data_IF_297667493481
#
_entry.id   IF_297667493481
#
_cell.length_a   1.000
_cell.length_b   1.000
_cell.length_c   1.000
_cell.angle_alpha   90.00
_cell.angle_beta   90.00
_cell.angle_gamma   90.00
#
_symmetry.space_group_name_H-M   'P 1'
#
loop_
_entity.id
_entity.type
_entity.pdbx_description
1 polymer ?
#
# COMPACT_ATOMS: atom_id res chain seq x y z
N UNK A 1 0.49 -30.16 -55.17
CA UNK A 1 0.95 -28.81 -54.97
C UNK A 1 0.28 -28.84 -53.15
N UNK A 2 1.26 -28.83 -52.20
CA UNK A 2 0.79 -28.73 -50.79
C UNK A 2 1.23 -26.42 -51.04
N UNK A 3 -0.31 -26.36 -50.22
CA UNK A 3 0.07 -25.06 -49.90
C UNK A 3 0.39 -24.85 -48.01
N UNK A 4 1.30 -24.32 -47.85
CA UNK A 4 1.66 -24.34 -46.40
C UNK A 4 0.70 -22.90 -46.03
N UNK A 5 -0.13 -23.06 -44.94
CA UNK A 5 -0.59 -21.79 -44.61
C UNK A 5 0.40 -22.01 -43.15
N UNK A 6 0.99 -20.60 -43.00
CA UNK A 6 1.61 -19.92 -41.76
C UNK A 6 0.62 -19.52 -41.12
N UNK A 7 0.38 -20.19 -40.04
CA UNK A 7 -0.03 -19.29 -39.00
C UNK A 7 1.09 -18.35 -37.97
N UNK A 8 0.58 -16.86 -38.67
CA UNK A 8 0.83 -15.79 -37.42
C UNK A 8 0.47 -15.71 -36.39
N UNK A 9 1.03 -16.26 -35.34
CA UNK A 9 0.80 -16.26 -33.89
C UNK A 9 0.54 -14.43 -33.77
N UNK A 10 -0.80 -13.73 -33.20
CA UNK A 10 -0.68 -12.83 -32.93
C UNK A 10 -0.33 -12.27 -31.47
N UNK A 11 0.74 -11.76 -31.68
CA UNK A 11 1.03 -11.20 -30.27
C UNK A 11 0.16 -10.49 -29.40
N UNK A 12 -0.05 -11.40 -28.18
CA UNK A 12 -0.94 -10.52 -27.22
C UNK A 12 -0.91 -9.31 -26.62
N UNK A 13 -1.61 -8.28 -26.31
CA UNK A 13 -1.23 -6.86 -25.79
C UNK A 13 -0.02 -6.83 -24.73
N UNK A 14 1.00 -5.77 -24.97
CA UNK A 14 2.10 -5.94 -23.64
C UNK A 14 1.25 -5.67 -22.42
N UNK A 15 1.61 -6.03 -21.50
CA UNK A 15 1.50 -6.05 -20.05
C UNK A 15 1.56 -4.29 -19.83
N UNK A 16 0.67 -3.54 -19.66
CA UNK A 16 0.49 -1.96 -18.95
C UNK A 16 1.40 -1.55 -18.57
N UNK A 17 2.16 -2.29 -17.46
CA UNK A 17 2.91 -1.59 -16.64
C UNK A 17 4.35 -1.41 -17.42
N UNK A 18 4.50 -2.17 -18.89
CA UNK A 18 5.89 -2.21 -19.49
C UNK A 18 5.87 -0.86 -20.32
N UNK A 19 4.71 -0.91 -20.38
CA UNK A 19 4.74 0.90 -21.38
C UNK A 19 5.67 2.14 -21.25
N UNK A 20 5.99 2.19 -19.90
CA UNK A 20 6.73 3.08 -19.21
C UNK A 20 8.12 2.41 -19.29
N UNK A 21 8.73 3.06 -20.05
CA UNK A 21 10.21 2.60 -20.02
C UNK A 21 11.21 2.66 -18.93
N UNK A 22 11.89 2.19 -18.85
CA UNK A 22 12.81 2.42 -17.38
C UNK A 22 14.13 3.29 -18.38
N UNK A 23 14.37 4.89 -17.57
CA UNK A 23 15.50 5.15 -17.75
C UNK A 23 16.76 4.34 -17.23
N UNK A 24 17.66 3.56 -17.31
CA UNK A 24 18.66 3.15 -16.79
C UNK A 24 19.59 4.55 -15.72
N UNK A 25 19.56 4.42 -14.89
CA UNK A 25 21.22 5.10 -14.01
C UNK A 25 22.18 4.58 -14.84
N UNK A 26 23.34 5.02 -14.58
CA UNK A 26 24.30 4.60 -14.98
C UNK A 26 25.28 3.78 -13.47
N UNK A 27 25.56 3.00 -14.09
CA UNK A 27 26.28 1.59 -13.05
C UNK A 27 26.91 2.27 -11.88
N UNK A 28 27.24 2.31 -10.90
CA UNK A 28 27.82 2.12 -10.03
C UNK A 28 27.88 0.88 -9.25
N UNK A 29 29.20 -0.09 -9.07
CA UNK A 29 29.49 -1.08 -8.48
C UNK A 29 29.83 -0.71 -6.89
N UNK A 30 29.41 -1.72 -6.10
CA UNK A 30 29.91 -1.37 -4.81
C UNK A 30 30.52 -2.83 -4.25
N UNK A 31 32.01 -2.60 -3.88
CA UNK A 31 33.49 -3.63 -3.42
C UNK A 31 32.52 -4.14 -2.64
N UNK A 32 33.84 -5.75 -2.06
CA UNK A 32 33.48 -6.76 -1.42
C UNK A 32 33.73 -6.48 -0.31
N UNK A 33 32.65 -6.40 0.87
CA UNK A 33 33.13 -6.20 2.27
C UNK A 33 33.60 -8.01 2.61
N UNK A 34 34.52 -8.24 3.32
CA UNK A 34 35.39 -9.90 3.77
C UNK A 34 34.44 -10.06 4.99
N UNK A 35 34.21 -10.95 5.32
CA UNK A 35 33.77 -11.91 6.61
C UNK A 35 35.23 -12.30 7.19
N UNK A 36 34.62 -11.84 8.87
CA UNK A 36 35.29 -12.71 10.14
C UNK A 36 34.26 -13.66 10.46
N UNK A 37 34.71 -15.26 10.71
CA UNK A 37 34.53 -15.87 11.49
C UNK A 37 34.57 -16.27 13.19
N UNK A 38 33.73 -16.23 13.57
CA UNK A 38 34.17 -16.30 15.20
C UNK A 38 33.28 -17.25 15.84
N UNK A 39 34.43 -18.48 16.66
CA UNK A 39 33.56 -19.86 17.06
C UNK A 39 32.30 -19.87 17.52
N UNK A 40 32.08 -20.90 17.88
CA UNK A 40 31.10 -21.70 18.78
C UNK A 40 31.74 -22.29 19.83
N UNK A 41 31.04 -21.79 21.01
CA UNK A 41 31.47 -23.14 22.47
C UNK A 41 30.05 -24.19 22.94
N UNK A 42 30.17 -25.12 22.65
CA UNK A 42 29.67 -26.79 22.79
C UNK A 42 28.47 -26.65 23.63
N UNK A 43 28.02 -27.84 24.06
CA UNK A 43 26.94 -27.59 24.53
C UNK A 43 26.60 -28.62 26.00
N UNK A 44 26.09 -27.75 26.97
CA UNK A 44 25.87 -28.10 28.49
C UNK A 44 24.75 -28.87 28.42
N UNK A 45 24.32 -29.31 29.70
CA UNK A 45 23.33 -30.71 29.53
C UNK A 45 21.86 -30.12 29.64
N UNK A 46 21.00 -31.12 29.39
CA UNK A 46 19.51 -30.81 29.22
C UNK A 46 19.01 -30.67 30.26
N UNK A 47 18.12 -29.54 30.73
CA UNK A 47 16.97 -29.73 31.82
C UNK A 47 15.61 -29.45 30.73
N UNK A 48 14.62 -30.39 30.97
CA UNK A 48 13.46 -30.83 30.45
C UNK A 48 12.48 -29.26 30.54
N UNK A 49 12.58 -29.15 29.55
CA UNK A 49 12.12 -27.67 29.04
C UNK A 49 10.03 -27.67 28.87
N UNK A 50 9.05 -28.11 30.04
CA UNK A 50 8.22 -27.29 29.58
C UNK A 50 7.90 -25.92 28.85
N UNK A 51 7.58 -26.54 27.60
CA UNK A 51 7.71 -24.83 26.40
C UNK A 51 6.39 -24.46 26.61
N UNK A 52 6.44 -23.31 27.22
CA UNK A 52 5.49 -22.15 27.54
C UNK A 52 4.32 -22.05 26.76
N UNK A 53 2.96 -21.93 26.70
CA UNK A 53 2.31 -21.66 25.73
C UNK A 53 2.51 -20.62 24.49
N UNK A 54 3.02 -20.01 24.97
CA UNK A 54 3.91 -18.98 23.74
C UNK A 54 4.82 -19.43 23.22
N UNK A 55 5.88 -20.67 23.67
CA UNK A 55 6.93 -20.96 22.87
C UNK A 55 6.18 -22.15 21.77
N UNK A 56 5.45 -22.80 22.37
CA UNK A 56 4.21 -23.83 21.24
C UNK A 56 3.84 -22.92 20.42
N UNK A 57 3.14 -21.75 20.96
CA UNK A 57 2.78 -21.12 19.27
C UNK A 57 3.94 -20.40 18.21
N UNK A 58 4.23 -19.65 18.83
CA UNK A 58 6.14 -19.15 17.92
C UNK A 58 6.57 -20.71 17.38
N UNK A 59 6.71 -21.70 17.89
CA UNK A 59 6.80 -23.24 17.46
C UNK A 59 5.97 -23.57 16.24
N UNK A 60 4.51 -23.61 16.32
CA UNK A 60 3.59 -23.60 15.37
C UNK A 60 3.98 -22.83 13.97
N UNK A 61 4.29 -21.70 14.29
CA UNK A 61 4.09 -20.67 13.22
C UNK A 61 5.74 -21.03 12.42
N UNK A 62 6.80 -21.41 13.38
CA UNK A 62 7.98 -21.46 12.38
C UNK A 62 8.01 -23.33 11.85
N UNK A 63 6.88 -24.18 12.37
CA UNK A 63 6.71 -24.99 11.30
C UNK A 63 5.62 -25.65 10.49
N UNK A 64 4.48 -24.20 10.30
CA UNK A 64 3.86 -23.53 9.37
C UNK A 64 4.11 -22.56 7.89
N UNK A 65 5.45 -21.88 8.21
CA UNK A 65 5.95 -20.57 7.84
C UNK A 65 7.50 -20.86 7.97
N UNK A 66 7.94 -20.55 6.36
CA UNK A 66 9.54 -20.01 6.46
C UNK A 66 9.85 -18.77 6.10
N UNK A 67 10.27 -18.14 7.10
CA UNK A 67 10.77 -16.52 6.92
C UNK A 67 11.81 -17.00 5.57
N UNK A 68 11.87 -15.68 5.34
CA UNK A 68 12.67 -14.83 3.73
C UNK A 68 13.15 -13.72 4.40
N UNK A 69 13.40 -12.78 3.22
CA UNK A 69 13.81 -11.33 3.76
C UNK A 69 13.33 -10.29 4.14
N UNK A 70 13.44 -9.32 5.10
CA UNK A 70 12.71 -7.81 5.19
C UNK A 70 12.33 -7.51 4.04
N UNK A 71 10.70 -7.16 4.43
CA UNK A 71 10.40 -6.30 3.02
C UNK A 71 10.45 -4.65 3.44
N UNK A 72 10.52 -4.49 4.98
CA UNK A 72 9.63 -3.33 5.42
C UNK A 72 10.13 -3.20 7.08
N UNK A 73 10.22 -2.21 7.43
CA UNK A 73 10.40 -2.02 8.69
C UNK A 73 9.85 -0.27 9.02
N UNK A 74 9.40 -0.47 10.35
CA UNK A 74 8.76 0.94 10.08
C UNK A 74 7.81 1.42 12.14
N UNK A 75 7.46 2.42 11.89
CA UNK A 75 6.54 3.05 13.51
C UNK A 75 5.47 1.62 14.02
N UNK A 76 4.97 0.93 12.76
CA UNK A 76 4.23 -0.38 12.64
C UNK A 76 4.73 -1.74 13.30
N UNK A 77 5.94 -1.62 13.28
CA UNK A 77 6.89 -2.81 12.83
C UNK A 77 7.54 -3.53 11.88
N UNK A 78 7.67 -4.95 11.52
CA UNK A 78 8.69 -5.21 11.02
C UNK A 78 7.81 -6.59 9.71
N UNK A 79 7.92 -5.78 8.62
CA UNK A 79 7.23 -6.76 7.77
C UNK A 79 8.35 -7.97 6.82
N UNK A 80 8.32 -8.96 7.06
CA UNK A 80 9.02 -10.11 6.19
C UNK A 80 8.11 -11.21 5.10
N UNK A 81 9.33 -11.45 3.70
CA UNK A 81 8.30 -12.58 2.91
C UNK A 81 8.71 -13.39 3.87
N UNK A 82 7.78 -14.74 3.42
CA UNK A 82 7.79 -15.53 4.20
C UNK A 82 6.80 -16.58 3.14
N UNK A 83 7.20 -18.03 2.70
CA UNK A 83 6.36 -19.07 2.39
C UNK A 83 5.73 -19.81 3.23
N UNK A 84 4.66 -20.11 3.26
CA UNK A 84 3.54 -20.90 4.02
C UNK A 84 3.82 -22.55 3.34
N UNK A 85 4.01 -23.56 4.14
CA UNK A 85 4.83 -24.76 3.83
C UNK A 85 3.87 -25.83 3.19
N UNK A 86 2.88 -25.92 3.49
CA UNK A 86 1.82 -26.46 3.35
C UNK A 86 1.80 -26.56 1.33
N UNK A 87 1.56 -25.32 1.11
CA UNK A 87 1.07 -25.29 -0.41
C UNK A 87 2.27 -24.47 -1.05
N UNK A 88 3.18 -23.92 -0.57
CA UNK A 88 4.29 -23.27 -0.96
C UNK A 88 3.77 -21.68 -1.41
N UNK A 89 2.80 -21.20 -0.65
CA UNK A 89 2.37 -20.12 -0.66
C UNK A 89 2.85 -18.85 -0.84
N UNK A 90 3.11 -18.05 -1.58
CA UNK A 90 3.94 -16.47 -0.51
C UNK A 90 2.97 -15.84 0.01
N UNK A 91 3.36 -15.26 1.01
CA UNK A 91 2.91 -14.32 2.35
C UNK A 91 3.55 -13.32 2.59
N UNK A 92 3.13 -12.39 3.11
CA UNK A 92 3.55 -11.49 3.70
C UNK A 92 3.30 -11.68 5.35
N UNK A 93 4.70 -11.46 6.48
CA UNK A 93 4.34 -11.51 7.80
C UNK A 93 4.70 -10.19 8.79
N UNK A 94 3.88 -9.68 9.15
CA UNK A 94 3.82 -8.17 9.86
C UNK A 94 4.22 -8.75 10.93
N UNK A 95 4.92 -8.51 12.09
CA UNK A 95 5.26 -8.52 13.40
C UNK A 95 5.09 -6.97 13.96
N UNK A 96 4.02 -7.00 14.51
CA UNK A 96 3.78 -5.48 15.63
C UNK A 96 4.30 -5.97 17.13
N UNK A 97 5.44 -5.16 17.73
CA UNK A 97 5.38 -5.36 19.15
C UNK A 97 4.07 -4.95 19.83
N UNK A 98 3.46 -5.94 21.19
CA UNK A 98 2.32 -5.30 21.90
C UNK A 98 2.11 -4.25 22.47
N UNK A 99 3.14 -3.50 22.97
CA UNK A 99 3.49 -2.55 23.15
C UNK A 99 3.05 -1.19 22.00
N UNK A 100 3.49 -1.57 20.93
CA UNK A 100 3.21 -0.85 20.20
C UNK A 100 2.06 -0.51 19.83
N UNK A 101 0.67 -1.51 19.92
CA UNK A 101 -0.81 -1.33 19.87
C UNK A 101 -1.55 -0.67 20.52
N UNK A 102 -1.41 0.83 19.74
CA UNK A 102 -2.13 1.34 20.56
C UNK A 102 -4.01 1.53 20.64
N UNK A 103 -4.64 0.97 19.69
CA UNK A 103 -5.89 0.55 19.62
C UNK A 103 -6.32 -0.95 19.77
N UNK A 104 -7.29 -1.34 20.32
CA UNK A 104 -7.95 -3.12 20.25
C UNK A 104 -9.57 -2.70 19.75
N UNK A 105 -10.35 -3.57 18.72
CA UNK A 105 -11.58 -3.83 18.85
C UNK A 105 -12.05 -4.93 18.65
N UNK A 106 -13.27 -5.95 18.66
CA UNK A 106 -13.71 -6.62 18.44
C UNK A 106 -13.90 -7.14 17.03
N UNK A 107 -13.49 -8.31 16.39
CA UNK A 107 -13.79 -9.37 15.96
C UNK A 107 -15.58 -10.00 15.81
N UNK A 108 -16.17 -9.86 14.63
CA UNK A 108 -17.26 -10.51 14.67
C UNK A 108 -18.05 -11.96 15.65
N UNK A 109 -16.81 -12.96 15.89
CA UNK A 109 -16.68 -13.69 17.23
C UNK A 109 -16.76 -13.36 18.33
N UNK A 110 -16.64 -12.03 18.98
CA UNK A 110 -16.34 -11.55 20.22
C UNK A 110 -14.86 -11.54 20.84
N UNK A 111 -13.78 -12.19 19.47
CA UNK A 111 -12.50 -11.68 20.25
C UNK A 111 -11.78 -10.73 19.61
N UNK A 112 -10.93 -10.27 21.22
CA UNK A 112 -10.84 -8.65 21.21
C UNK A 112 -9.17 -8.85 20.53
N UNK A 113 -8.96 -7.96 19.38
CA UNK A 113 -7.97 -7.93 18.57
C UNK A 113 -7.38 -6.49 18.15
N UNK A 114 -6.24 -6.48 18.05
CA UNK A 114 -5.67 -4.91 17.36
C UNK A 114 -6.45 -4.43 16.40
N UNK A 115 -6.79 -3.52 16.15
CA UNK A 115 -7.67 -2.40 15.29
C UNK A 115 -7.30 -2.86 13.53
N UNK A 116 -6.20 -2.75 13.43
CA UNK A 116 -5.52 -3.11 12.47
C UNK A 116 -5.74 -4.43 11.82
N UNK A 117 -5.65 -5.78 12.92
CA UNK A 117 -6.49 -6.56 12.49
C UNK A 117 -7.94 -6.81 12.11
N UNK A 118 -8.86 -6.15 12.74
CA UNK A 118 -10.50 -6.08 12.96
C UNK A 118 -10.94 -5.23 11.62
N UNK A 119 -9.94 -4.26 10.83
CA UNK A 119 -9.94 -3.64 9.82
C UNK A 119 -9.43 -4.35 8.29
N UNK A 120 -8.47 -4.98 9.12
CA UNK A 120 -7.92 -6.17 8.03
C UNK A 120 -9.00 -6.85 7.34
N UNK A 121 -9.87 -7.71 8.80
CA UNK A 121 -11.03 -8.62 8.62
C UNK A 121 -12.02 -8.07 7.97
N UNK A 122 -12.36 -6.82 8.16
CA UNK A 122 -13.41 -5.70 7.07
C UNK A 122 -13.41 -6.13 5.56
N UNK A 123 -12.27 -5.59 5.61
CA UNK A 123 -11.68 -5.37 3.70
C UNK A 123 -11.47 -6.84 2.96
N UNK A 124 -11.15 -7.69 3.99
CA UNK A 124 -10.83 -8.92 3.68
C UNK A 124 -11.73 -10.20 2.94
N UNK A 125 -12.78 -8.94 2.11
CA UNK A 125 -14.04 -10.30 1.35
C UNK A 125 -14.00 -11.22 -0.26
N UNK A 126 -12.39 -11.13 0.12
CA UNK A 126 -11.62 -11.58 -1.77
C UNK A 126 -11.73 -10.65 -2.61
N UNK A 127 -11.83 -9.04 -2.44
CA UNK A 127 -11.80 -8.06 -3.44
C UNK A 127 -10.11 -8.00 -3.55
N UNK A 128 -10.12 -7.43 -5.06
CA UNK A 128 -8.39 -8.18 -4.52
C UNK A 128 -7.31 -6.78 -5.24
N UNK A 129 -8.03 -5.64 -4.71
CA UNK A 129 -7.62 -4.28 -4.75
C UNK A 129 -7.58 -4.01 -2.74
N UNK A 130 -7.28 -5.26 -2.58
CA UNK A 130 -7.34 -4.66 -0.89
C UNK A 130 -5.79 -6.00 -0.55
N UNK A 131 -5.27 -5.92 0.50
CA UNK A 131 -4.40 -7.24 0.58
C UNK A 131 -5.70 -7.83 1.82
N UNK A 132 -5.65 -9.60 1.42
CA UNK A 132 -6.09 -10.69 2.21
C UNK A 132 -5.72 -10.38 3.86
N UNK A 133 -6.20 -10.58 4.74
CA UNK A 133 -5.64 -11.38 5.78
C UNK A 133 -6.21 -12.96 5.65
N UNK A 134 -4.55 -13.43 6.17
CA UNK A 134 -5.05 -14.72 6.03
C UNK A 134 -5.10 -15.50 7.75
N UNK A 135 -4.09 -15.29 8.62
CA UNK A 135 -4.75 -15.45 9.65
C UNK A 135 -3.71 -14.61 10.88
N UNK A 136 -4.21 -14.63 11.64
CA UNK A 136 -3.29 -13.71 12.90
C UNK A 136 -2.77 -14.64 14.49
N UNK A 137 -1.83 -14.34 14.71
CA UNK A 137 -1.42 -14.73 15.81
C UNK A 137 -1.30 -13.83 17.12
N UNK A 138 -1.65 -14.02 18.27
CA UNK A 138 -1.13 -13.14 20.04
C UNK A 138 -0.48 -14.20 20.58
N UNK A 139 1.27 -13.57 20.41
CA UNK A 139 2.05 -13.93 21.09
C UNK A 139 2.07 -12.87 22.65
N UNK A 140 3.02 -13.03 23.67
CA UNK A 140 3.21 -12.23 24.35
C UNK A 140 3.60 -11.31 24.36
N UNK A 141 4.40 -11.07 23.34
CA UNK A 141 4.98 -9.53 23.47
C UNK A 141 5.11 -8.89 21.90
N UNK A 142 4.20 -10.01 21.09
CA UNK A 142 4.22 -9.71 19.88
C UNK A 142 2.54 -9.85 19.20
N UNK A 143 2.36 -9.16 18.10
CA UNK A 143 0.96 -9.52 17.45
C UNK A 143 1.76 -9.80 15.97
N UNK A 144 1.46 -10.81 15.41
CA UNK A 144 1.55 -11.65 14.23
C UNK A 144 0.48 -11.32 13.26
N UNK A 145 0.89 -10.17 12.06
CA UNK A 145 -0.33 -10.74 11.14
C UNK A 145 0.04 -11.12 10.01
N UNK A 146 -0.55 -11.97 9.19
CA UNK A 146 -0.18 -13.43 8.07
C UNK A 146 -1.23 -12.73 7.22
N UNK A 147 -0.69 -12.22 6.01
CA UNK A 147 -1.53 -11.74 4.89
C UNK A 147 -0.76 -12.17 3.46
N UNK A 148 -1.83 -11.86 2.43
CA UNK A 148 -1.11 -12.89 0.96
C UNK A 148 -0.10 -11.64 0.54
N UNK A 149 0.98 -12.54 -0.32
CA UNK A 149 1.64 -11.60 -1.10
C UNK A 149 1.85 -12.25 -2.06
N UNK A 150 1.64 -11.24 -3.28
CA UNK A 150 1.88 -11.81 -4.87
C UNK A 150 3.17 -11.89 -5.05
N UNK A 151 3.73 -13.27 -5.70
CA UNK A 151 4.88 -13.72 -5.87
C UNK A 151 5.91 -12.03 -6.26
N UNK A 152 5.44 -11.51 -7.16
CA UNK A 152 6.79 -10.31 -8.14
C UNK A 152 5.41 -9.14 -7.74
N UNK A 153 6.02 -9.17 -6.89
CA UNK A 153 5.54 -7.24 -6.36
C UNK A 153 6.66 -6.46 -6.13
N UNK A 154 5.69 -4.96 -5.97
CA UNK A 154 6.59 -3.82 -6.08
C UNK A 154 6.18 -2.86 -5.25
N UNK A 155 5.88 -1.85 -4.43
CA UNK A 155 5.37 -0.72 -4.03
C UNK A 155 5.39 0.17 -5.19
N UNK A 156 3.86 1.29 -5.49
CA UNK A 156 4.28 2.37 -6.05
C UNK A 156 5.25 3.18 -6.24
N UNK A 157 6.04 3.43 -4.86
CA UNK A 157 6.82 4.34 -4.56
C UNK A 157 7.98 3.97 -5.61
N UNK A 158 8.55 2.73 -5.13
CA UNK A 158 9.44 2.15 -6.18
C UNK A 158 9.40 2.16 -7.56
N UNK A 159 8.52 1.30 -7.93
CA UNK A 159 7.73 1.59 -9.50
C UNK A 159 7.64 3.19 -10.10
N UNK A 160 7.74 4.20 -9.45
CA UNK A 160 7.57 5.84 -9.92
C UNK A 160 8.55 6.14 -9.75
N UNK A 161 9.37 5.68 -9.18
CA UNK A 161 10.90 6.21 -8.66
C UNK A 161 11.96 5.58 -10.13
N UNK A 162 11.92 4.21 -10.05
CA UNK A 162 12.11 3.96 -11.60
C UNK A 162 12.05 4.00 -12.89
N UNK A 163 11.10 5.02 -12.81
CA UNK A 163 10.38 5.51 -14.07
C UNK A 163 10.74 6.90 -14.37
N UNK A 164 10.96 8.04 -12.98
CA UNK A 164 10.92 9.00 -12.96
C UNK A 164 9.23 9.56 -12.31
N UNK A 165 8.31 9.43 -13.45
CA UNK A 165 7.07 9.48 -13.54
C UNK A 165 6.29 8.46 -14.47
N UNK A 166 5.03 8.26 -14.33
CA UNK A 166 4.25 7.41 -14.88
C UNK A 166 3.49 8.47 -16.28
N UNK A 167 3.23 7.90 -17.29
CA UNK A 167 2.38 8.57 -18.32
C UNK A 167 1.10 8.50 -17.93
N UNK A 168 0.09 9.38 -18.62
CA UNK A 168 -1.34 9.40 -17.96
C UNK A 168 -2.28 7.80 -17.91
N UNK A 169 -1.92 6.96 -18.89
CA UNK A 169 -1.96 6.19 -19.19
C UNK A 169 -1.87 4.94 -18.78
N UNK A 170 -1.02 4.76 -17.72
CA UNK A 170 -0.57 3.99 -16.67
C UNK A 170 -0.90 4.50 -15.57
N UNK A 171 -1.20 6.17 -15.35
CA UNK A 171 -1.07 6.43 -14.06
C UNK A 171 -2.86 6.18 -13.81
N UNK A 172 -3.70 6.70 -14.78
CA UNK A 172 -5.18 6.39 -14.55
C UNK A 172 -5.65 5.23 -14.30
N UNK A 173 -5.06 4.33 -15.20
CA UNK A 173 -5.34 2.64 -14.70
C UNK A 173 -5.09 2.49 -13.53
N UNK A 174 -3.83 2.37 -12.88
CA UNK A 174 -3.68 2.60 -11.45
C UNK A 174 -4.52 3.62 -10.48
N UNK A 175 -4.58 4.95 -10.86
CA UNK A 175 -5.73 5.65 -10.01
C UNK A 175 -7.04 4.89 -10.07
N UNK A 176 -7.43 4.39 -10.91
CA UNK A 176 -9.03 3.52 -11.14
C UNK A 176 -8.90 2.69 -10.18
N UNK A 177 -7.78 1.88 -9.84
CA UNK A 177 -8.17 0.42 -9.24
C UNK A 177 -7.80 1.35 -7.55
N UNK A 178 -7.02 2.05 -7.50
CA UNK A 178 -6.92 3.06 -6.11
C UNK A 178 -8.42 3.60 -5.70
N UNK A 179 -8.68 4.14 -6.68
CA UNK A 179 -9.87 4.40 -6.36
C UNK A 179 -10.89 3.08 -5.78
N UNK A 180 -11.03 2.55 -6.41
CA UNK A 180 -12.04 0.98 -6.49
C UNK A 180 -11.67 0.52 -5.40
N UNK A 181 -10.17 0.36 -4.40
CA UNK A 181 -9.95 -0.12 -3.52
C UNK A 181 -10.44 0.75 -2.41
N UNK A 182 -10.46 1.85 -2.61
CA UNK A 182 -10.90 3.54 -1.30
C UNK A 182 -12.47 3.16 -1.52
N UNK A 183 -13.10 3.03 -2.44
CA UNK A 183 -15.14 2.56 -2.59
C UNK A 183 -14.88 1.83 -1.27
N UNK A 184 -14.36 0.19 -1.93
CA UNK A 184 -14.50 -0.65 -1.05
C UNK A 184 -14.58 -0.54 0.48
N UNK A 185 -13.31 0.01 0.97
CA UNK A 185 -12.99 -0.03 2.27
C UNK A 185 -14.28 0.93 2.83
N UNK A 186 -14.89 1.81 2.04
CA UNK A 186 -15.25 2.65 2.48
C UNK A 186 -17.38 2.11 3.02
N UNK A 187 -17.20 0.92 1.50
CA UNK A 187 -18.55 0.20 1.54
C UNK A 187 -18.39 -0.51 3.26
N UNK A 188 -16.95 -0.84 3.81
CA UNK A 188 -16.58 -2.17 4.81
C UNK A 188 -16.47 -1.29 5.61
N UNK A 189 -16.90 0.38 5.61
CA UNK A 189 -16.90 1.22 6.98
C UNK A 189 -15.79 1.58 7.18
N UNK A 190 -14.33 1.51 6.49
CA UNK A 190 -13.32 1.42 7.07
C UNK A 190 -12.79 2.60 6.05
N UNK A 191 -11.72 3.48 7.27
CA UNK A 191 -11.18 4.70 6.35
C UNK A 191 -9.56 4.61 6.82
N UNK A 192 -8.99 4.22 5.86
CA UNK A 192 -7.32 3.77 5.65
C UNK A 192 -6.82 5.32 6.54
N UNK A 193 -6.45 6.31 6.45
CA UNK A 193 -5.97 7.31 6.32
C UNK A 193 -4.49 7.23 6.22
N UNK A 194 -3.60 6.86 4.86
CA UNK A 194 -2.53 6.60 4.85
C UNK A 194 -2.02 6.45 3.44
N UNK A 195 -2.95 6.89 2.35
CA UNK A 195 -2.82 6.66 1.03
C UNK A 195 -1.75 7.34 0.33
N UNK A 196 -0.63 6.37 -0.10
CA UNK A 196 0.29 7.10 -0.40
C UNK A 196 0.94 5.97 -1.45
N UNK A 197 2.27 6.39 -2.14
CA UNK A 197 2.25 5.09 -3.13
C UNK A 197 3.45 3.58 -2.36
N UNK A 198 3.78 4.50 -1.39
CA UNK A 198 4.62 3.31 -0.75
C UNK A 198 3.39 2.15 -0.01
N UNK A 199 2.28 2.33 -0.05
CA UNK A 199 0.98 1.26 0.71
C UNK A 199 0.33 0.86 -0.74
N UNK A 200 0.83 0.91 -1.57
CA UNK A 200 0.21 0.57 -2.71
C UNK A 200 1.00 -0.73 -3.40
N UNK A 201 0.72 -1.84 -3.42
CA UNK A 201 1.32 -2.74 -3.92
C UNK A 201 0.67 -3.28 -5.03
N UNK A 202 1.77 -3.41 -6.31
CA UNK A 202 1.64 -3.48 -7.61
C UNK A 202 2.39 -4.97 -7.50
N UNK A 203 0.86 -5.95 -8.38
CA UNK A 203 1.60 -7.28 -8.46
C UNK A 203 2.07 -7.19 -10.52
N UNK A 204 3.34 -7.38 -10.36
CA UNK A 204 3.61 -6.97 -11.78
C UNK A 204 3.49 -8.03 -13.13
N UNK A 205 2.85 -8.75 -12.71
CA UNK A 205 2.41 -9.95 -13.43
C UNK A 205 1.01 -9.83 -14.06
N UNK A 206 0.17 -9.47 -12.88
CA UNK A 206 -0.97 -9.32 -13.66
C UNK A 206 -1.26 -7.55 -13.52
N UNK A 207 -0.77 -6.65 -13.25
CA UNK A 207 -1.15 -4.75 -13.39
C UNK A 207 -1.93 -4.63 -12.34
N UNK A 208 -2.33 -5.96 -11.21
CA UNK A 208 -2.83 -6.00 -10.18
C UNK A 208 -2.77 -4.53 -8.78
N UNK A 209 -3.24 -3.37 -8.74
CA UNK A 209 -2.73 -2.44 -7.31
C UNK A 209 -3.19 -3.25 -6.34
N UNK A 210 -2.74 -3.34 -4.96
CA UNK A 210 -3.32 -3.52 -3.50
C UNK A 210 -3.16 -2.40 -2.59
N UNK A 211 -4.10 -1.88 -2.20
CA UNK A 211 -4.37 -1.64 -1.14
C UNK A 211 -3.30 -2.43 0.08
N UNK A 212 -2.38 -1.85 0.92
CA UNK A 212 -1.63 -2.10 2.27
C UNK A 212 -1.36 -1.40 3.36
N UNK A 213 -1.45 -2.31 4.68
CA UNK A 213 -0.88 -1.32 5.74
C UNK A 213 -2.12 -0.67 6.44
N UNK A 214 -2.75 -1.20 7.30
CA UNK A 214 -4.21 -0.51 7.86
C UNK A 214 -3.69 -0.05 8.80
N UNK A 215 -2.77 0.01 9.43
CA UNK A 215 -2.15 0.68 11.17
C UNK A 215 -2.64 1.70 11.43
N UNK A 216 -2.75 2.32 9.66
CA UNK A 216 -3.29 4.63 10.41
C UNK A 216 -4.93 4.26 10.29
N UNK A 217 -5.26 2.76 9.85
CA UNK A 217 -6.94 2.70 9.73
C UNK A 217 -7.67 3.53 10.86
N UNK A 218 -9.22 3.57 10.59
CA UNK A 218 -10.13 3.83 11.64
C UNK A 218 -11.57 3.03 10.75
N UNK A 219 -12.65 3.01 12.42
CA UNK A 219 -14.01 3.00 11.20
C UNK A 219 -14.21 4.08 10.44
N UNK A 220 -15.31 4.30 9.08
CA UNK A 220 -15.41 5.39 8.98
C UNK A 220 -16.61 5.88 9.66
N UNK A 221 -16.77 7.67 9.91
CA UNK A 221 -17.93 8.21 10.42
C UNK A 221 -18.05 9.59 10.07
N UNK A 222 -19.02 9.45 9.92
CA UNK A 222 -19.81 11.12 9.47
C UNK A 222 -19.07 11.85 10.15
N UNK A 223 -18.93 12.28 11.36
CA UNK A 223 -18.51 13.47 12.54
C UNK A 223 -17.10 13.33 11.72
N UNK A 224 -16.30 14.55 12.54
CA UNK A 224 -14.98 15.11 12.30
C UNK A 224 -14.07 14.38 13.27
N UNK A 225 -13.21 13.79 12.64
CA UNK A 225 -11.65 13.40 13.28
C UNK A 225 -10.85 14.57 13.89
N UNK A 226 -10.45 14.41 15.17
CA UNK A 226 -10.14 15.46 16.29
C UNK A 226 -8.53 14.52 16.47
N UNK A 227 -8.36 13.35 15.89
CA UNK A 227 -7.26 12.92 16.06
C UNK A 227 -6.21 12.65 14.48
N UNK A 228 -5.06 12.83 13.93
CA UNK A 228 -4.58 12.88 12.50
C UNK A 228 -3.75 11.65 12.96
N UNK A 229 -3.65 10.55 12.07
CA UNK A 229 -3.21 9.21 11.73
C UNK A 229 -2.17 9.33 10.40
N UNK A 230 -1.45 8.48 9.84
CA UNK A 230 -1.08 8.59 8.40
C UNK A 230 0.13 9.35 8.22
N UNK A 231 0.74 9.44 7.60
CA UNK A 231 1.67 10.47 7.08
C UNK A 231 1.82 11.63 7.04
N UNK A 232 2.45 12.74 8.14
CA UNK A 232 2.08 13.78 8.19
C UNK A 232 2.45 14.78 6.54
N UNK A 233 3.41 14.52 5.92
CA UNK A 233 3.32 15.20 4.36
C UNK A 233 1.68 14.67 3.68
N UNK A 234 0.73 13.87 4.14
CA UNK A 234 -0.50 13.69 3.37
C UNK A 234 -1.73 14.47 3.70
N UNK A 235 -1.50 15.51 5.03
CA UNK A 235 -2.10 15.71 6.37
C UNK A 235 -3.11 16.68 5.30
N UNK A 236 -4.40 16.81 5.37
CA UNK A 236 -4.73 18.22 4.34
C UNK A 236 -4.91 19.29 5.09
N UNK A 237 -5.56 20.77 4.38
CA UNK A 237 -5.07 21.83 5.25
C UNK A 237 -6.00 22.16 6.15
N UNK A 238 -7.36 21.79 6.18
CA UNK A 238 -8.12 21.87 7.41
C UNK A 238 -7.34 20.78 8.54
N UNK A 239 -6.57 20.25 8.34
CA UNK A 239 -6.10 19.45 9.99
C UNK A 239 -5.04 20.33 10.24
N UNK A 240 -4.03 20.65 9.57
CA UNK A 240 -2.94 21.80 9.61
C UNK A 240 -3.56 23.06 10.44
N UNK A 241 -4.65 23.62 9.85
CA UNK A 241 -5.39 25.10 10.39
C UNK A 241 -6.21 24.84 11.68
N UNK A 242 -7.45 24.08 11.67
CA UNK A 242 -8.02 23.63 12.55
C UNK A 242 -8.22 22.52 13.31
N UNK A 243 -7.02 21.63 13.55
CA UNK A 243 -6.62 20.51 14.43
C UNK A 243 -8.18 19.30 14.48
N UNK A 244 -9.08 19.59 13.22
CA UNK A 244 -9.97 18.67 12.79
C UNK A 244 -10.31 18.46 11.08
N UNK A 245 -11.11 17.02 10.68
CA UNK A 245 -11.23 16.64 9.16
C UNK A 245 -12.17 15.88 8.99
N UNK A 246 -12.68 15.80 8.37
CA UNK A 246 -13.65 14.58 7.59
C UNK A 246 -13.59 13.77 6.69
N UNK A 247 -13.47 12.50 6.70
CA UNK A 247 -12.92 11.22 6.55
C UNK A 247 -12.91 11.04 4.86
N UNK A 248 -13.09 11.22 4.33
CA UNK A 248 -13.65 11.50 2.80
C UNK A 248 -13.09 12.48 1.69
N UNK A 249 -13.15 13.90 1.98
CA UNK A 249 -12.33 15.11 2.39
C UNK A 249 -11.08 15.02 2.03
N UNK A 250 -10.04 14.20 2.97
CA UNK A 250 -9.20 14.22 3.74
C UNK A 250 -8.50 13.16 3.27
N UNK A 251 -9.58 11.90 2.19
CA UNK A 251 -8.53 10.98 1.83
C UNK A 251 -9.14 11.77 0.29
N UNK A 252 -9.31 12.43 -0.46
CA UNK A 252 -9.31 12.84 -1.81
C UNK A 252 -8.30 13.44 -1.70
N UNK A 253 -7.80 14.41 -0.70
CA UNK A 253 -6.54 15.05 -0.23
C UNK A 253 -5.42 14.34 -0.72
N UNK A 254 -5.51 13.45 -0.16
CA UNK A 254 -4.46 12.26 -0.14
C UNK A 254 -4.51 11.75 -1.67
N UNK A 255 -5.44 10.99 -2.39
CA UNK A 255 -5.69 11.03 -3.72
C UNK A 255 -5.33 11.63 -4.61
N UNK A 256 -5.38 13.13 -4.29
CA UNK A 256 -4.27 14.83 -5.35
C UNK A 256 -3.33 14.16 -5.14
N UNK A 257 -2.47 14.37 -3.96
CA UNK A 257 -1.35 14.10 -3.72
C UNK A 257 -0.32 12.60 -4.53
N UNK A 258 -0.98 11.55 -4.20
CA UNK A 258 -0.87 10.66 -4.96
C UNK A 258 -0.91 10.89 -6.19
N UNK A 259 -1.89 11.12 -6.99
CA UNK A 259 -1.76 11.04 -8.68
C UNK A 259 -1.15 11.87 -9.02
N UNK A 260 -0.74 13.31 -8.41
CA UNK A 260 0.17 14.28 -8.43
C UNK A 260 1.49 13.33 -8.57
N UNK A 261 1.70 12.57 -7.65
CA UNK A 261 3.32 11.83 -7.75
C UNK A 261 3.44 10.58 -8.51
N UNK A 262 1.96 10.02 -8.91
CA UNK A 262 2.25 9.12 -10.29
C UNK A 262 2.74 10.01 -11.41
N UNK A 263 2.48 11.03 -11.57
CA UNK A 263 2.83 11.81 -12.80
C UNK A 263 3.59 12.79 -13.05
N UNK A 264 4.16 13.25 -12.10
CA UNK A 264 4.89 14.07 -11.72
C UNK A 264 6.11 13.63 -11.08
N UNK A 265 6.42 12.56 -10.63
CA UNK A 265 7.43 11.86 -10.13
C UNK A 265 7.80 12.25 -8.65
N UNK A 266 6.66 13.76 -7.83
CA UNK A 266 7.51 14.01 -7.37
C UNK A 266 6.25 14.47 -5.82
N UNK A 267 6.28 14.95 -4.86
CA UNK A 267 5.16 15.40 -3.63
C UNK A 267 4.84 16.90 -4.32
N UNK A 268 3.58 17.35 -4.36
CA UNK A 268 3.45 18.40 -4.38
C UNK A 268 3.67 19.73 -3.56
N UNK A 269 3.72 19.62 -2.84
CA UNK A 269 4.26 20.79 -1.50
C UNK A 269 5.76 19.73 -1.00
N UNK A 270 6.30 21.34 -1.26
CA UNK A 270 7.60 21.51 -0.35
C UNK A 270 7.76 20.97 0.99
N UNK A 271 8.78 19.91 1.31
CA UNK A 271 8.72 19.39 2.67
C UNK A 271 8.89 20.73 3.93
N UNK A 272 8.31 21.22 4.80
CA UNK A 272 8.63 22.29 5.94
C UNK A 272 7.84 23.20 5.73
N UNK A 273 7.13 23.60 4.32
CA UNK A 273 6.11 25.15 3.83
C UNK A 273 5.08 24.54 4.27
N UNK A 274 4.32 25.32 4.67
CA UNK A 274 2.56 25.48 5.29
C UNK A 274 2.64 25.80 3.88
N UNK A 275 1.28 24.88 3.35
CA UNK A 275 0.76 25.35 2.19
C UNK A 275 -0.04 26.15 2.56
N UNK A 276 -0.07 27.60 1.50
CA UNK A 276 -0.79 28.91 1.77
C UNK A 276 -2.25 29.03 0.66
N UNK A 277 -3.07 29.79 1.32
CA UNK A 277 -4.42 29.44 0.52
C UNK A 277 -4.47 29.73 -0.58
N UNK A 278 -3.17 30.96 -1.35
CA UNK A 278 -3.22 31.27 -2.02
C UNK A 278 -1.82 30.64 -3.05
N UNK A 279 -1.71 29.11 -2.86
CA UNK A 279 -1.03 28.57 -3.58
C UNK A 279 -1.14 27.84 -4.87
N UNK A 280 -0.54 28.23 -5.79
CA UNK A 280 -0.69 28.28 -7.26
C UNK A 280 -0.16 26.73 -7.41
N UNK A 281 -0.61 25.63 -7.51
CA UNK A 281 0.26 24.13 -7.96
C UNK A 281 0.52 24.42 -9.38
N UNK A 282 1.63 24.43 -9.74
CA UNK A 282 2.33 24.35 -11.10
C UNK A 282 2.48 23.08 -11.51
N UNK A 283 1.72 22.71 -12.62
CA UNK A 283 2.16 21.96 -12.97
C UNK A 283 2.59 21.31 -14.33
N UNK A 284 3.33 20.61 -14.68
CA UNK A 284 3.84 20.41 -16.35
C UNK A 284 2.92 20.18 -17.46
N UNK A 285 3.51 21.63 -18.35
CA UNK A 285 2.28 21.26 -19.12
C UNK A 285 2.45 20.02 -20.46
N UNK A 286 3.08 19.18 -20.38
CA UNK A 286 2.77 17.75 -20.44
C UNK A 286 1.58 17.06 -20.63
N UNK A 287 1.20 17.30 -19.10
CA UNK A 287 0.09 17.16 -18.81
C UNK A 287 -1.46 17.59 -19.38
N UNK A 288 -2.41 16.39 -19.42
CA UNK A 288 -3.38 16.74 -20.49
C UNK A 288 -4.37 17.89 -19.48
N UNK A 289 -5.27 18.70 -19.85
CA UNK A 289 -5.60 19.78 -18.87
C UNK A 289 -6.62 19.13 -18.44
N UNK A 290 -7.30 18.10 -18.72
CA UNK A 290 -7.91 16.97 -17.66
C UNK A 290 -7.63 16.48 -16.50
N UNK A 291 -6.51 16.13 -17.05
CA UNK A 291 -5.07 15.44 -15.77
C UNK A 291 -4.98 16.94 -14.75
N UNK A 292 -4.57 18.03 -15.33
CA UNK A 292 -4.63 19.40 -14.35
C UNK A 292 -5.86 19.62 -13.61
N UNK A 293 -6.76 19.52 -14.56
CA UNK A 293 -8.16 19.82 -13.51
C UNK A 293 -8.46 19.06 -12.50
N UNK A 294 -8.69 17.30 -12.43
CA UNK A 294 -8.42 16.18 -11.54
C UNK A 294 -7.59 16.63 -10.36
N UNK A 295 -6.64 16.83 -10.81
CA UNK A 295 -5.17 17.36 -9.34
C UNK A 295 -5.80 18.41 -8.77
N UNK A 296 -6.27 19.11 -9.59
CA UNK A 296 -6.26 20.67 -9.07
C UNK A 296 -7.66 20.32 -7.65
N UNK A 297 -8.65 20.02 -8.37
CA UNK A 297 -10.31 19.47 -7.84
C UNK A 297 -9.75 18.64 -6.39
N UNK A 298 -9.21 17.76 -6.48
CA UNK A 298 -8.36 16.93 -5.15
C UNK A 298 -7.52 17.32 -4.77
N UNK A 299 -6.92 18.93 -5.12
CA UNK A 299 -6.15 19.15 -3.92
C UNK A 299 -6.87 20.73 -3.58
N UNK A 300 -8.40 21.42 -3.77
CA UNK A 300 -8.92 22.52 -3.39
C UNK A 300 -8.53 22.27 -1.63
N UNK A 301 -8.57 23.69 -1.46
CA UNK A 301 -7.65 24.24 0.04
C UNK A 301 -9.15 23.97 0.48
N UNK A 302 -10.58 24.49 0.19
CA UNK A 302 -11.51 23.86 1.12
C UNK A 302 -12.31 22.73 0.58
N UNK A 303 -11.90 21.52 1.74
CA UNK A 303 -12.63 20.46 1.50
C UNK A 303 -14.16 20.12 1.47
N UNK A 304 -14.47 21.08 1.13
CA UNK A 304 -16.28 21.28 0.49
C UNK A 304 -16.00 21.54 -1.13
N UNK A 305 -15.07 21.90 -1.76
CA UNK A 305 -14.56 22.01 -2.83
C UNK A 305 -13.86 20.75 -3.71
N UNK A 306 -13.30 19.99 -2.90
CA UNK A 306 -13.34 18.69 -3.51
C UNK A 306 -14.08 17.77 -4.22
N UNK A 307 -13.36 16.80 -5.00
CA UNK A 307 -14.90 16.29 -5.61
C UNK A 307 -14.96 14.58 -4.75
N UNK A 308 -16.25 14.01 -4.59
CA UNK A 308 -16.42 12.79 -4.05
C UNK A 308 -15.15 11.91 -4.87
N UNK A 309 -15.17 10.59 -4.41
CA UNK A 309 -14.72 9.52 -5.05
C UNK A 309 -15.69 8.96 -6.12
N UNK A 310 -16.93 9.12 -6.30
CA UNK A 310 -17.82 8.57 -6.91
C UNK A 310 -17.67 9.67 -8.17
N UNK A 311 -17.46 11.12 -7.81
CA UNK A 311 -17.45 11.96 -8.81
C UNK A 311 -16.19 11.69 -9.42
N UNK A 312 -14.69 11.31 -8.81
CA UNK A 312 -13.66 11.18 -9.34
C UNK A 312 -13.80 9.96 -10.76
N UNK A 313 -14.84 8.80 -10.48
CA UNK A 313 -14.70 7.85 -11.41
C UNK A 313 -15.67 8.50 -12.67
N UNK A 314 -16.01 9.91 -12.47
CA UNK A 314 -17.34 10.23 -13.67
C UNK A 314 -16.17 11.23 -14.28
N UNK A 315 -15.19 11.95 -13.90
CA UNK A 315 -14.56 13.26 -13.94
C UNK A 315 -13.67 12.50 -16.04
N UNK A 316 -13.74 13.67 -16.85
CA UNK A 316 -13.52 13.11 -17.80
C UNK A 316 -12.03 12.73 -18.21
N UNK A 317 -11.24 13.15 -17.14
CA UNK A 317 -9.99 12.14 -17.21
C UNK A 317 -9.83 10.79 -16.87
N UNK A 318 -10.69 10.48 -16.14
CA UNK A 318 -10.97 9.35 -15.87
C UNK A 318 -11.51 8.22 -16.78
N UNK A 319 -12.61 8.86 -17.87
CA UNK A 319 -13.57 8.77 -18.44
C UNK A 319 -12.93 8.40 -20.15
N UNK A 320 -11.29 9.26 -19.90
CA UNK A 320 -10.30 8.88 -21.35
C UNK A 320 -9.97 7.44 -21.82
N UNK A 321 -10.52 7.02 -22.12
CA UNK A 321 -10.82 5.38 -23.02
C UNK A 321 -10.08 5.81 -24.46
N UNK A 322 -8.60 6.35 -24.72
CA UNK A 322 -8.82 5.85 -26.21
C UNK A 322 -8.57 4.25 -26.78
N UNK A 323 -9.29 3.31 -26.37
CA UNK A 323 -9.34 1.94 -27.19
C UNK A 323 -9.77 2.36 -28.45
N UNK A 324 -8.86 1.95 -29.00
CA UNK A 324 -8.90 2.27 -30.53
C UNK A 324 -10.37 1.24 -31.17
#
# INVERSE_FOLDING_TARGET
MALLGGHHAAAGPEPLLSRCQEQTPGDAQPGPLEGRSGAVPGPGPSADSRVSPAGKAQQALQEQYRLGSLLGHGGFGSVWAATRLSDRAPVAIKRVPRNRVRHWGELPNGTSAPLEIVLLHKVSTGFPGVVQLLEWLELPNDIIIIMERPERSQDLQHFIRARRFLCEEVARELFRQVLEAVRHCTSCGVLHRDLKPGNILLDLATGQAKLIDFGCGTYLQDTAYTHFAGTPSYSPPEWNQFGWYYGQPATVWSLGILLHQMVCGEHPFRRGHKISWDHQLSLPPRLSQECQDVIRRCLSMLDVDRPSVEDLFSHPWMQDSHLP
#
